data_IF_690722153833
#
_entry.id   IF_690722153833
#
_cell.length_a   1.000
_cell.length_b   1.000
_cell.length_c   1.000
_cell.angle_alpha   90.00
_cell.angle_beta   90.00
_cell.angle_gamma   90.00
#
_symmetry.space_group_name_H-M   'P 1'
#
loop_
_entity.id
_entity.type
_entity.pdbx_description
1 polymer ?
#
# COMPACT_ATOMS: atom_id res chain seq x y z
N UNK A 1 -52.65 54.75 -0.96
CA UNK A 1 -51.73 55.50 0.27
C UNK A 1 -50.40 55.20 -0.63
N UNK A 2 -50.34 55.97 -1.95
CA UNK A 2 -48.50 56.01 -2.13
C UNK A 2 -47.93 56.97 -1.80
N UNK A 3 -46.61 57.66 -1.57
CA UNK A 3 -46.05 57.79 -2.64
C UNK A 3 -44.55 56.87 -3.02
N UNK A 4 -44.17 56.78 -4.38
CA UNK A 4 -43.41 57.48 -5.46
C UNK A 4 -41.34 57.76 -5.05
N UNK A 5 -41.18 57.11 -6.16
CA UNK A 5 -40.68 56.95 -7.02
C UNK A 5 -39.92 58.34 -7.17
N UNK A 6 -38.57 58.41 -7.56
CA UNK A 6 -37.74 58.64 -8.79
C UNK A 6 -36.35 57.64 -9.11
N UNK A 7 -36.03 57.25 -10.25
CA UNK A 7 -36.31 57.90 -11.65
C UNK A 7 -35.00 56.95 -12.23
N UNK A 8 -34.86 56.24 -13.12
CA UNK A 8 -35.26 55.83 -14.69
C UNK A 8 -34.23 57.03 -15.31
N UNK A 9 -33.90 56.34 -17.01
CA UNK A 9 -33.02 55.31 -17.45
C UNK A 9 -32.38 55.53 -18.86
N UNK A 10 -32.43 54.60 -19.57
CA UNK A 10 -31.90 54.12 -21.29
C UNK A 10 -30.72 54.96 -21.59
N UNK A 11 -29.90 54.41 -22.89
CA UNK A 11 -31.04 53.70 -24.17
C UNK A 11 -29.25 52.80 -24.62
N UNK A 12 -29.52 51.96 -25.46
CA UNK A 12 -29.83 51.05 -26.51
C UNK A 12 -29.31 51.06 -27.81
N UNK A 13 -29.09 50.34 -27.88
CA UNK A 13 -29.28 49.53 -29.58
C UNK A 13 -28.32 48.89 -30.21
N UNK A 14 -28.55 47.69 -30.82
CA UNK A 14 -29.24 47.16 -31.90
C UNK A 14 -28.66 47.13 -33.51
N UNK A 15 -28.73 45.26 -33.69
CA UNK A 15 -28.73 44.90 -34.89
C UNK A 15 -26.91 44.72 -35.90
N UNK A 16 -27.34 43.07 -36.08
CA UNK A 16 -27.43 42.29 -37.45
C UNK A 16 -26.05 42.72 -38.17
N UNK A 17 -25.28 42.10 -38.55
CA UNK A 17 -26.02 41.02 -39.53
C UNK A 17 -24.09 40.03 -39.98
N UNK A 18 -24.61 39.04 -41.02
CA UNK A 18 -24.06 37.86 -41.54
C UNK A 18 -22.82 38.25 -42.36
N UNK A 19 -21.91 37.25 -42.57
CA UNK A 19 -21.42 36.92 -43.87
C UNK A 19 -20.47 36.58 -44.06
N UNK A 20 -19.48 35.53 -44.43
CA UNK A 20 -18.87 35.56 -45.82
C UNK A 20 -16.94 35.35 -45.66
N UNK A 21 -16.85 34.32 -45.77
CA UNK A 21 -15.49 33.29 -46.38
C UNK A 21 -14.65 34.62 -47.04
N UNK A 22 -13.35 34.56 -46.71
CA UNK A 22 -12.03 34.39 -47.84
C UNK A 22 -10.83 34.48 -47.21
N UNK A 23 -10.38 33.39 -47.99
CA UNK A 23 -8.94 33.17 -48.25
C UNK A 23 -7.68 34.18 -48.01
N UNK A 24 -6.32 33.89 -47.11
CA UNK A 24 -5.65 34.21 -46.97
C UNK A 24 -4.54 33.77 -47.90
N UNK A 25 -3.42 34.30 -48.79
CA UNK A 25 -2.14 34.33 -49.43
C UNK A 25 -0.89 33.71 -49.45
N UNK A 26 -0.72 33.67 -50.31
CA UNK A 26 0.67 32.91 -50.70
C UNK A 26 1.95 33.63 -50.44
N UNK A 27 3.32 32.94 -50.19
CA UNK A 27 4.37 32.94 -50.26
C UNK A 27 5.67 33.80 -49.75
N UNK A 28 6.65 33.49 -49.05
CA UNK A 28 7.80 34.06 -49.53
C UNK A 28 8.48 33.50 -47.88
N UNK A 29 9.73 33.08 -48.96
CA UNK A 29 11.39 32.67 -48.63
C UNK A 29 11.73 32.57 -47.09
N UNK A 30 12.53 31.60 -46.57
CA UNK A 30 14.38 31.87 -46.93
C UNK A 30 14.67 30.41 -46.13
N UNK A 31 15.37 30.20 -47.48
CA UNK A 31 16.44 28.66 -47.23
C UNK A 31 17.41 28.85 -46.50
N UNK A 32 18.67 28.80 -45.36
CA UNK A 32 19.38 28.92 -44.65
C UNK A 32 19.84 28.76 -43.60
N UNK A 33 19.75 27.67 -42.73
CA UNK A 33 19.88 27.58 -41.29
C UNK A 33 19.67 26.03 -40.48
N UNK A 34 19.62 25.42 -41.19
CA UNK A 34 19.03 23.81 -40.44
C UNK A 34 19.63 22.82 -40.29
N UNK A 35 21.06 23.25 -40.53
CA UNK A 35 22.38 21.79 -40.84
C UNK A 35 22.81 22.10 -39.55
N UNK A 36 22.73 22.62 -38.62
CA UNK A 36 23.97 22.63 -37.19
C UNK A 36 22.97 22.53 -36.01
N UNK A 37 21.76 21.81 -36.14
CA UNK A 37 20.72 21.84 -34.93
C UNK A 37 20.44 20.38 -34.35
N UNK A 38 20.56 19.37 -35.25
CA UNK A 38 20.29 17.98 -35.35
C UNK A 38 21.26 16.75 -34.66
N UNK A 39 22.44 17.25 -34.36
CA UNK A 39 23.54 16.45 -33.47
C UNK A 39 23.61 16.66 -32.44
N UNK A 40 23.64 17.67 -31.42
CA UNK A 40 23.24 17.82 -30.36
C UNK A 40 22.26 17.47 -29.35
N UNK A 41 21.22 16.97 -30.11
CA UNK A 41 19.69 16.23 -29.53
C UNK A 41 19.58 14.76 -29.41
N UNK A 42 20.35 13.44 -29.54
CA UNK A 42 20.80 12.48 -29.76
C UNK A 42 21.86 11.69 -28.29
N UNK A 43 22.01 12.75 -27.66
CA UNK A 43 22.98 12.21 -26.66
C UNK A 43 22.51 12.86 -24.75
N UNK A 44 21.45 13.05 -24.86
CA UNK A 44 20.52 13.56 -23.61
C UNK A 44 19.41 13.80 -23.31
N UNK A 45 18.92 12.24 -23.75
CA UNK A 45 17.65 11.88 -23.33
C UNK A 45 17.79 9.98 -23.15
N UNK A 46 18.57 9.93 -22.16
CA UNK A 46 17.77 8.27 -21.22
C UNK A 46 18.72 8.57 -20.21
N UNK A 47 18.64 9.43 -19.56
CA UNK A 47 19.22 9.48 -17.92
C UNK A 47 17.83 9.57 -17.06
N UNK A 48 16.85 8.99 -17.31
CA UNK A 48 15.62 8.72 -16.20
C UNK A 48 16.52 8.08 -14.93
N UNK A 49 17.55 8.91 -14.64
CA UNK A 49 17.49 8.63 -13.11
C UNK A 49 16.03 8.57 -12.42
N UNK A 50 15.60 6.84 -12.66
CA UNK A 50 14.43 6.51 -11.47
C UNK A 50 15.46 6.80 -10.03
N UNK A 51 15.45 7.77 -9.23
CA UNK A 51 14.82 7.62 -7.97
C UNK A 51 14.54 7.15 -7.44
N UNK A 52 14.89 5.61 -7.37
CA UNK A 52 14.59 4.71 -6.40
C UNK A 52 14.74 5.00 -4.96
N UNK A 53 13.46 5.46 -4.88
CA UNK A 53 13.63 5.96 -3.09
C UNK A 53 14.18 4.48 -2.83
N UNK A 54 15.24 4.76 -1.98
CA UNK A 54 15.98 3.20 -1.84
C UNK A 54 15.33 2.61 -0.59
N UNK A 55 14.42 1.29 -0.61
CA UNK A 55 13.95 1.05 0.75
C UNK A 55 14.51 0.86 1.91
N UNK A 56 14.34 1.24 2.88
CA UNK A 56 15.29 1.54 4.33
C UNK A 56 15.32 0.07 4.69
N UNK A 57 16.64 -0.26 4.89
CA UNK A 57 17.16 -1.13 6.03
C UNK A 57 16.89 -1.46 7.16
N UNK A 58 17.16 -2.59 7.91
CA UNK A 58 17.11 -2.38 9.36
C UNK A 58 18.95 -1.36 9.64
N UNK A 59 19.60 -1.94 8.95
CA UNK A 59 20.58 -1.22 9.17
C UNK A 59 20.78 0.18 9.44
N UNK A 60 19.75 0.96 8.44
CA UNK A 60 19.93 2.50 8.54
C UNK A 60 18.58 2.71 9.88
N UNK A 61 17.73 1.99 10.04
CA UNK A 61 16.65 1.63 11.40
C UNK A 61 17.64 2.58 12.78
N UNK A 62 18.60 1.60 12.48
CA UNK A 62 19.81 1.31 13.86
C UNK A 62 20.64 2.42 13.86
N UNK A 63 20.92 2.50 12.64
CA UNK A 63 22.08 3.88 12.41
C UNK A 63 21.15 4.86 13.40
N UNK A 64 20.03 5.47 13.01
CA UNK A 64 19.33 6.66 12.82
C UNK A 64 19.01 6.18 14.48
N UNK A 65 18.66 4.90 15.36
CA UNK A 65 18.86 5.22 16.49
C UNK A 65 20.21 5.62 17.39
N UNK A 66 21.14 5.04 16.73
CA UNK A 66 22.39 5.06 17.56
C UNK A 66 22.58 6.89 17.44
N UNK A 67 22.56 7.53 15.80
CA UNK A 67 22.41 9.26 16.12
C UNK A 67 21.81 9.83 17.28
N UNK A 68 20.38 8.97 17.52
CA UNK A 68 19.91 9.59 18.58
C UNK A 68 20.06 9.64 19.95
N UNK A 69 20.78 8.36 19.97
CA UNK A 69 21.39 7.64 21.20
C UNK A 69 21.91 6.43 21.51
N UNK A 70 23.69 6.31 21.53
CA UNK A 70 24.48 5.31 21.36
C UNK A 70 23.82 4.56 22.19
N UNK A 71 23.13 4.42 23.21
CA UNK A 71 23.21 2.98 23.94
C UNK A 71 22.37 2.48 23.30
N UNK A 72 20.99 2.41 23.01
CA UNK A 72 20.10 2.22 22.22
C UNK A 72 20.17 1.75 20.69
N UNK A 73 21.42 2.38 20.57
CA UNK A 73 21.75 2.07 19.12
C UNK A 73 22.41 0.34 19.72
N UNK A 74 23.34 0.56 20.14
CA UNK A 74 23.90 -0.83 20.81
C UNK A 74 23.10 -1.92 20.66
N UNK A 75 22.01 -1.73 21.19
CA UNK A 75 20.96 -2.76 21.32
C UNK A 75 20.42 -2.57 20.07
N UNK A 76 19.98 -1.94 19.58
CA UNK A 76 19.82 -2.29 17.74
C UNK A 76 20.22 -2.85 17.61
N UNK A 77 21.83 -2.59 17.46
CA UNK A 77 22.60 -3.60 16.42
C UNK A 77 22.94 -5.29 17.16
N UNK A 78 22.33 -5.26 18.35
CA UNK A 78 22.51 -6.48 18.85
C UNK A 78 20.95 -7.02 18.23
N UNK A 79 19.99 -6.83 18.08
CA UNK A 79 18.53 -7.70 17.15
C UNK A 79 19.12 -7.59 15.59
N UNK A 80 19.93 -6.63 15.01
CA UNK A 80 20.59 -7.08 13.69
C UNK A 80 21.10 -8.24 13.71
N UNK A 81 22.32 -8.80 14.48
CA UNK A 81 22.64 -9.83 14.53
C UNK A 81 22.26 -11.27 14.86
N UNK A 82 20.79 -10.79 15.67
CA UNK A 82 19.94 -12.15 16.02
C UNK A 82 18.87 -12.60 15.01
N UNK A 83 17.99 -11.03 14.33
CA UNK A 83 16.46 -11.54 13.99
C UNK A 83 16.66 -10.68 12.49
N UNK A 84 15.22 -11.68 11.90
CA UNK A 84 15.35 -10.94 10.46
C UNK A 84 13.86 -10.32 10.84
N UNK A 85 14.21 -9.11 9.45
CA UNK A 85 13.05 -7.81 9.42
C UNK A 85 12.67 -7.86 8.16
N UNK A 86 11.31 -7.28 7.72
CA UNK A 86 10.96 -7.58 6.70
C UNK A 86 11.41 -5.87 6.32
N UNK A 87 11.11 -5.46 4.64
CA UNK A 87 11.51 -4.26 4.47
C UNK A 87 10.25 -3.35 4.62
N UNK A 88 8.90 -3.49 4.93
CA UNK A 88 7.98 -3.15 5.29
C UNK A 88 7.88 -2.83 6.40
N UNK A 89 8.43 -3.69 7.39
CA UNK A 89 8.97 -3.49 8.84
C UNK A 89 9.79 -2.18 9.45
N UNK A 90 10.82 -2.05 8.28
CA UNK A 90 11.95 -1.03 8.71
C UNK A 90 11.15 -0.23 8.28
N UNK A 91 10.61 0.50 7.49
CA UNK A 91 10.31 1.39 6.86
C UNK A 91 9.39 2.37 7.71
N UNK A 92 8.23 1.21 8.53
CA UNK A 92 7.81 2.01 9.64
C UNK A 92 8.37 1.91 10.74
N UNK A 93 9.68 1.22 10.98
CA UNK A 93 10.16 1.45 12.26
C UNK A 93 11.39 2.94 12.06
N UNK A 94 11.45 3.16 10.87
CA UNK A 94 12.28 4.02 10.79
C UNK A 94 11.59 5.55 10.91
N UNK A 95 10.12 5.63 10.72
CA UNK A 95 9.14 6.58 10.97
C UNK A 95 9.19 6.48 12.26
N UNK A 96 9.16 5.75 13.29
CA UNK A 96 9.71 5.89 14.78
C UNK A 96 10.23 6.19 14.88
N UNK A 97 11.60 5.81 14.70
CA UNK A 97 12.82 6.14 15.22
C UNK A 97 13.33 7.86 14.22
N UNK A 98 12.45 8.23 13.21
CA UNK A 98 12.26 9.66 12.76
C UNK A 98 11.65 10.73 14.26
N UNK A 99 11.23 9.98 15.21
CA UNK A 99 10.36 10.65 16.62
C UNK A 99 11.51 10.63 17.44
N UNK A 100 11.80 8.96 17.61
CA UNK A 100 12.78 9.15 18.91
C UNK A 100 13.63 8.07 18.87
N UNK A 101 14.80 7.78 19.54
CA UNK A 101 15.37 6.67 19.59
C UNK A 101 14.47 5.59 20.50
N UNK A 102 13.75 5.88 21.27
CA UNK A 102 12.72 4.80 21.98
C UNK A 102 11.61 3.67 21.11
N UNK A 103 11.32 4.96 20.58
CA UNK A 103 10.47 4.42 19.98
C UNK A 103 10.74 3.61 18.57
N UNK A 104 11.73 4.10 17.65
CA UNK A 104 12.33 3.17 17.22
C UNK A 104 12.72 1.91 17.58
N UNK A 105 13.48 1.90 18.71
CA UNK A 105 14.11 0.42 19.19
C UNK A 105 12.85 -0.25 19.60
N UNK A 106 11.87 0.11 20.16
CA UNK A 106 10.59 -0.58 20.41
C UNK A 106 9.86 -1.47 19.04
N UNK A 107 10.16 -0.36 18.24
CA UNK A 107 9.57 -0.82 17.03
C UNK A 107 10.39 -1.87 16.26
N UNK A 108 11.79 -1.94 16.52
CA UNK A 108 12.83 -2.59 15.88
C UNK A 108 12.45 -3.89 17.01
N UNK A 109 12.43 -4.12 17.96
CA UNK A 109 12.64 -5.21 19.00
C UNK A 109 10.90 -6.23 18.64
N UNK A 110 9.71 -5.24 18.61
CA UNK A 110 8.77 -5.65 18.36
C UNK A 110 8.86 -6.76 16.62
N UNK A 111 9.28 -5.68 16.14
CA UNK A 111 9.44 -6.12 14.46
C UNK A 111 10.63 -7.35 14.30
N UNK A 112 10.93 -7.76 14.80
CA UNK A 112 12.53 -8.64 15.33
C UNK A 112 11.19 -10.56 14.69
N UNK A 113 11.65 -10.98 13.59
CA UNK A 113 10.95 -12.55 13.46
C UNK A 113 9.90 -12.21 12.49
N UNK A 114 9.27 -10.85 12.47
CA UNK A 114 8.29 -10.79 12.18
C UNK A 114 7.52 -10.33 11.00
N UNK A 115 6.95 -10.82 10.11
CA UNK A 115 6.43 -10.43 9.07
C UNK A 115 5.10 -9.05 8.44
N UNK A 116 5.76 -8.61 7.71
CA UNK A 116 4.36 -7.23 7.66
C UNK A 116 4.16 -7.08 6.17
N UNK A 117 2.65 -7.63 6.31
CA UNK A 117 2.58 -7.74 4.43
C UNK A 117 2.42 -6.33 3.97
N UNK A 118 3.07 -6.41 2.84
CA UNK A 118 3.22 -4.97 1.75
C UNK A 118 1.95 -3.90 1.28
N UNK A 119 0.48 -4.76 1.82
CA UNK A 119 -0.38 -4.26 1.64
C UNK A 119 -1.10 -3.62 2.72
N UNK A 120 -0.47 -3.84 3.57
CA UNK A 120 -1.43 -3.50 5.00
C UNK A 120 0.16 -1.87 5.75
N UNK A 121 1.33 -2.34 4.68
CA UNK A 121 2.56 -1.68 5.62
C UNK A 121 2.01 0.17 5.36
N UNK A 122 1.13 0.35 4.08
CA UNK A 122 0.79 2.04 4.32
C UNK A 122 -0.40 2.63 5.67
N UNK A 123 -0.85 1.52 6.15
CA UNK A 123 -1.33 2.00 6.96
C UNK A 123 -0.70 2.09 8.60
N UNK A 124 0.32 0.91 8.45
CA UNK A 124 0.84 1.32 9.83
C UNK A 124 1.99 2.35 9.79
N UNK A 125 2.76 2.69 8.50
CA UNK A 125 3.23 3.63 8.30
C UNK A 125 2.76 5.04 8.66
N UNK A 126 1.35 5.12 8.17
CA UNK A 126 0.13 6.10 8.18
C UNK A 126 0.29 6.59 9.79
N UNK A 127 -0.28 5.28 10.66
CA UNK A 127 -0.16 5.28 12.02
C UNK A 127 1.02 5.88 12.62
N UNK A 128 2.35 5.39 12.46
CA UNK A 128 3.32 5.60 12.75
C UNK A 128 3.83 7.28 12.61
N UNK A 129 3.23 7.87 11.44
CA UNK A 129 3.76 8.98 11.19
C UNK A 129 2.58 9.78 11.52
N UNK A 130 1.50 9.66 11.79
CA UNK A 130 0.54 10.33 13.88
C UNK A 130 1.12 10.13 14.99
N UNK A 131 1.39 8.89 15.48
CA UNK A 131 2.11 8.45 16.54
C UNK A 131 2.88 7.17 16.24
N UNK A 132 4.13 7.61 16.55
CA UNK A 132 5.29 7.26 16.70
C UNK A 132 5.59 5.73 17.60
N UNK A 133 4.95 6.14 18.72
CA UNK A 133 4.74 5.24 19.77
C UNK A 133 3.60 3.02 19.08
N UNK A 134 2.59 4.22 18.49
CA UNK A 134 1.75 2.78 17.62
C UNK A 134 2.59 2.49 16.61
N UNK A 135 3.65 2.50 16.09
CA UNK A 135 4.05 1.20 15.46
C UNK A 135 3.97 0.22 15.61
N UNK A 136 4.93 -0.18 16.84
CA UNK A 136 4.96 -1.52 17.18
C UNK A 136 3.71 -2.15 17.43
N UNK A 137 2.34 -1.26 17.77
CA UNK A 137 1.38 -1.67 18.19
C UNK A 137 0.70 -1.91 16.94
N UNK A 138 0.71 -1.40 15.62
CA UNK A 138 0.21 -1.52 14.05
C UNK A 138 1.11 -3.08 13.76
N UNK A 139 2.47 -3.04 13.81
CA UNK A 139 3.27 -4.11 13.71
C UNK A 139 3.26 -5.64 14.34
N UNK A 140 2.77 -5.50 15.73
CA UNK A 140 1.56 -6.36 16.65
C UNK A 140 0.64 -6.94 16.11
N UNK A 141 -0.30 -6.36 15.79
CA UNK A 141 -1.49 -6.21 14.87
C UNK A 141 -1.04 -7.07 13.36
N UNK A 142 -0.79 -6.36 13.05
CA UNK A 142 -0.49 -7.39 11.38
C UNK A 142 0.46 -8.58 10.83
N UNK A 143 0.99 -9.16 12.06
CA UNK A 143 2.41 -9.76 12.15
C UNK A 143 1.72 -11.16 11.66
N UNK A 144 2.07 -11.57 10.70
CA UNK A 144 2.43 -12.99 10.14
C UNK A 144 0.46 -13.08 9.68
N UNK A 145 0.26 -12.16 9.47
CA UNK A 145 -1.64 -12.13 9.04
C UNK A 145 -2.18 -12.00 8.21
N UNK A 146 -2.82 -12.53 7.93
CA UNK A 146 -3.66 -12.47 5.83
C UNK A 146 -4.48 -11.56 5.97
N UNK A 147 -4.18 -10.49 4.93
CA UNK A 147 -4.82 -9.60 4.53
C UNK A 147 -5.83 -9.57 2.87
N UNK A 148 -6.89 -9.68 3.23
CA UNK A 148 -8.13 -9.75 2.32
C UNK A 148 -8.93 -9.16 1.81
N UNK A 149 -9.49 -9.32 0.46
CA UNK A 149 -10.60 -8.43 -0.21
C UNK A 149 -10.07 -6.89 -0.17
N UNK A 150 -9.40 -6.16 -0.08
CA UNK A 150 -8.85 -5.28 0.15
C UNK A 150 -9.33 -4.14 1.39
N UNK A 151 -9.18 -4.72 2.66
CA UNK A 151 -9.79 -4.23 3.73
C UNK A 151 -8.94 -3.19 4.39
N UNK A 152 -7.41 -3.35 3.87
CA UNK A 152 -6.56 -2.42 4.35
C UNK A 152 -6.40 -1.37 4.03
N UNK A 153 -7.28 -0.67 2.66
CA UNK A 153 -8.05 0.98 2.01
C UNK A 153 -9.03 1.43 3.07
N UNK A 154 -9.73 0.26 3.66
CA UNK A 154 -10.72 1.12 4.47
C UNK A 154 -9.62 1.57 6.33
N UNK A 155 -8.93 0.28 6.49
CA UNK A 155 -8.07 0.95 7.48
C UNK A 155 -7.05 2.19 6.96
N UNK A 156 -6.72 2.27 5.89
CA UNK A 156 -5.88 3.18 5.97
C UNK A 156 -6.17 4.80 5.91
N UNK A 157 -7.51 4.79 5.36
CA UNK A 157 -8.34 5.46 5.74
C UNK A 157 -8.78 5.59 6.58
N UNK A 158 -9.26 4.87 7.85
CA UNK A 158 -9.15 4.99 9.05
C UNK A 158 -8.10 6.08 9.85
N UNK A 159 -6.52 5.15 9.44
CA UNK A 159 -5.66 6.12 9.61
C UNK A 159 -4.82 6.97 9.05
N UNK A 160 -5.85 7.64 8.63
CA UNK A 160 -5.66 9.15 8.13
C UNK A 160 -6.50 10.06 8.90
N UNK A 161 -7.27 9.62 9.35
CA UNK A 161 -7.94 10.18 10.91
C UNK A 161 -7.33 10.24 11.75
N UNK A 162 -7.04 8.81 12.59
CA UNK A 162 -5.90 8.63 14.13
C UNK A 162 -5.71 7.49 13.91
N UNK A 163 -4.57 7.80 14.55
CA UNK A 163 -3.46 6.10 14.61
C UNK A 163 -4.41 5.47 15.70
N UNK A 164 -5.78 5.90 16.32
CA UNK A 164 -6.01 4.87 17.39
C UNK A 164 -7.18 3.87 16.00
N UNK A 165 -7.95 4.62 15.75
CA UNK A 165 -9.14 3.65 14.21
C UNK A 165 -8.41 3.37 13.61
N UNK A 166 -7.18 3.73 13.17
CA UNK A 166 -6.19 2.83 11.86
C UNK A 166 -5.69 1.74 12.52
N UNK A 167 -5.22 1.57 14.47
CA UNK A 167 -4.54 0.35 14.52
C UNK A 167 -5.75 -0.63 14.88
N UNK A 168 -7.30 0.07 15.59
CA UNK A 168 -8.22 -0.74 14.95
C UNK A 168 -8.68 -1.27 14.75
N UNK A 169 -8.45 -0.86 13.44
CA UNK A 169 -9.15 -1.61 11.97
C UNK A 169 -7.62 -2.50 11.37
N UNK A 170 -6.62 -2.33 11.80
CA UNK A 170 -6.33 -3.27 11.25
C UNK A 170 -6.01 -4.90 11.88
N UNK A 171 -6.15 -4.70 13.72
CA UNK A 171 -6.78 -5.63 14.36
C UNK A 171 -7.94 -6.18 13.99
N UNK A 172 -8.71 -5.19 13.46
CA UNK A 172 -9.87 -6.53 12.95
C UNK A 172 -10.33 -6.70 11.63
N UNK A 173 -9.14 -6.64 10.91
CA UNK A 173 -9.16 -7.05 9.48
C UNK A 173 -8.16 -7.89 9.38
N UNK A 174 -6.96 -8.40 10.34
CA UNK A 174 -6.14 -8.87 10.22
C UNK A 174 -6.68 -10.78 10.82
N UNK A 175 -6.22 -11.41 9.48
CA UNK A 175 -6.60 -13.28 10.37
C UNK A 175 -8.31 -13.15 9.35
N UNK A 176 -9.11 -12.38 9.13
CA UNK A 176 -9.89 -12.68 8.33
C UNK A 176 -10.26 -12.55 7.34
N UNK A 177 -11.36 -13.53 6.16
CA UNK A 177 -11.59 -13.08 5.23
C UNK A 177 -12.83 -12.39 4.85
N UNK A 178 -12.54 -11.58 3.50
CA UNK A 178 -13.64 -10.32 3.31
C UNK A 178 -13.42 -10.68 1.35
N UNK A 179 -14.93 -10.48 1.71
CA UNK A 179 -15.55 -10.31 0.09
C UNK A 179 -15.23 -9.29 -0.66
N UNK A 180 -14.34 -8.88 -1.31
CA UNK A 180 -14.05 -7.77 -2.35
C UNK A 180 -15.24 -6.86 -2.31
N UNK A 181 -16.47 -7.15 -2.67
CA UNK A 181 -17.73 -6.26 -2.74
C UNK A 181 -17.92 -5.60 -1.54
N UNK A 182 -17.35 -5.98 -0.57
CA UNK A 182 -17.50 -5.35 0.76
C UNK A 182 -16.42 -3.83 0.79
N UNK A 183 -15.61 -4.28 0.29
CA UNK A 183 -13.95 -2.68 0.81
C UNK A 183 -15.22 -1.82 0.85
N UNK A 184 -15.36 -1.16 -0.94
CA UNK A 184 -16.13 -0.05 -1.02
C UNK A 184 -16.86 0.55 -0.21
N UNK A 185 -17.74 -0.10 0.51
CA UNK A 185 -18.65 0.15 1.94
C UNK A 185 -18.02 0.80 2.60
N UNK A 186 -17.08 -0.15 2.84
CA UNK A 186 -16.41 -0.19 4.22
C UNK A 186 -15.22 1.77 4.35
N UNK A 187 -14.77 1.54 3.01
CA UNK A 187 -14.07 2.65 2.96
C UNK A 187 -15.28 3.86 2.97
N UNK A 188 -16.21 3.72 2.43
CA UNK A 188 -17.37 4.76 2.37
C UNK A 188 -17.57 5.00 3.70
N UNK A 189 -18.08 4.11 4.84
CA UNK A 189 -17.59 4.28 6.10
C UNK A 189 -16.71 5.17 6.72
N UNK A 190 -16.10 4.40 6.45
CA UNK A 190 -14.12 4.87 6.85
C UNK A 190 -13.97 6.52 6.67
N UNK A 191 -14.81 6.74 5.74
CA UNK A 191 -14.52 8.06 4.57
C UNK A 191 -15.77 9.29 5.35
N UNK A 192 -16.47 8.58 6.03
CA UNK A 192 -17.71 9.62 6.63
C UNK A 192 -17.24 9.38 8.02
N UNK A 193 -16.70 8.33 8.49
CA UNK A 193 -16.68 7.98 10.45
C UNK A 193 -15.40 7.03 10.18
N UNK A 194 -14.32 7.60 10.59
CA UNK A 194 -13.50 6.68 10.77
C UNK A 194 -13.06 5.62 12.10
N UNK A 195 -14.09 6.14 13.20
CA UNK A 195 -13.64 5.38 14.30
C UNK A 195 -14.77 3.90 13.57
N UNK A 196 -15.87 3.96 13.00
CA UNK A 196 -16.75 3.06 12.37
C UNK A 196 -16.68 2.17 11.11
N UNK A 197 -14.85 2.39 10.97
CA UNK A 197 -14.59 1.19 9.90
C UNK A 197 -14.00 0.15 10.63
N UNK A 198 -13.71 0.20 11.93
CA UNK A 198 -13.65 -0.77 12.46
C UNK A 198 -14.76 -1.71 12.75
N UNK A 199 -16.46 -0.77 12.99
CA UNK A 199 -17.93 -1.55 13.34
C UNK A 199 -17.85 -2.30 11.49
N UNK A 200 -17.73 -1.73 10.65
CA UNK A 200 -17.70 -1.96 9.20
C UNK A 200 -16.73 -3.62 9.23
N UNK A 201 -15.41 -3.36 9.36
CA UNK A 201 -14.92 -4.47 9.53
C UNK A 201 -15.18 -5.88 9.98
N UNK A 202 -15.95 -5.69 11.19
CA UNK A 202 -16.20 -6.24 11.79
C UNK A 202 -17.52 -7.24 11.52
N UNK A 203 -18.60 -5.96 10.75
CA UNK A 203 -19.84 -6.81 10.48
C UNK A 203 -19.54 -7.44 8.77
N UNK A 204 -18.70 -7.18 8.31
CA UNK A 204 -18.67 -7.85 7.08
C UNK A 204 -17.10 -8.58 6.90
N UNK A 205 -16.70 -9.45 8.36
CA UNK A 205 -15.97 -10.29 8.86
C UNK A 205 -16.18 -11.46 8.28
N UNK A 206 -15.72 -12.88 7.24
CA UNK A 206 -15.99 -13.99 7.19
C UNK A 206 -17.04 -14.23 6.47
N UNK A 207 -17.75 -12.87 5.73
CA UNK A 207 -19.03 -12.99 4.95
C UNK A 207 -18.85 -12.50 3.29
N UNK A 208 -20.13 -13.10 2.69
CA UNK A 208 -20.02 -12.99 1.46
C UNK A 208 -20.90 -11.64 1.06
N UNK A 209 -21.41 -11.12 -0.09
CA UNK A 209 -22.41 -10.41 -0.13
C UNK A 209 -22.55 -10.83 -2.02
N UNK A 210 -23.20 -11.05 -2.43
CA UNK A 210 -24.25 -11.37 -3.48
C UNK A 210 -24.39 -10.37 -4.20
N UNK A 211 -24.48 -10.37 -5.85
CA UNK A 211 -24.56 -9.41 -6.98
C UNK A 211 -25.44 -8.42 -5.97
N UNK A 212 -24.56 -7.08 -6.10
CA UNK A 212 -25.85 -6.38 -6.10
C UNK A 212 -26.25 -5.81 -4.37
N UNK A 213 -25.83 -6.64 -3.57
CA UNK A 213 -25.77 -6.46 -2.47
C UNK A 213 -25.03 -5.25 -1.78
N UNK A 214 -23.88 -5.51 -1.98
CA UNK A 214 -22.90 -4.42 -1.78
C UNK A 214 -23.20 -3.30 -2.55
N UNK A 215 -23.47 -3.11 -3.29
CA UNK A 215 -23.97 -1.62 -4.17
C UNK A 215 -25.07 -1.00 -3.12
N UNK A 216 -26.00 -1.69 -2.77
CA UNK A 216 -27.24 -1.16 -1.68
C UNK A 216 -26.60 -0.39 -0.99
N UNK A 217 -25.84 -1.39 0.16
CA UNK A 217 -25.11 -1.03 1.09
C UNK A 217 -24.40 0.11 1.10
N UNK A 218 -23.37 0.04 -0.35
CA UNK A 218 -22.52 1.28 -0.50
C UNK A 218 -23.83 2.57 -0.37
N UNK A 219 -24.72 2.35 -1.12
CA UNK A 219 -25.78 3.66 -1.22
C UNK A 219 -26.02 4.06 -0.09
N UNK A 220 -26.80 2.90 1.17
CA UNK A 220 -26.89 3.40 2.12
C UNK A 220 -25.60 3.94 3.53
N UNK A 221 -24.59 3.82 2.93
CA UNK A 221 -23.19 4.26 3.07
C UNK A 221 -22.78 5.63 2.91
N UNK A 222 -23.71 5.59 2.06
CA UNK A 222 -23.27 7.55 1.51
C UNK A 222 -23.96 8.24 2.09
N UNK A 223 -25.49 7.66 2.71
CA UNK A 223 -26.06 8.80 3.28
C UNK A 223 -25.83 8.48 4.87
N UNK A 224 -25.20 7.50 5.38
CA UNK A 224 -24.80 7.22 6.70
C UNK A 224 -23.54 6.46 7.18
N UNK A 225 -22.79 6.27 7.64
CA UNK A 225 -21.72 5.56 7.97
C UNK A 225 -22.25 4.25 8.91
N UNK A 226 -23.45 4.47 10.06
CA UNK A 226 -24.11 3.53 10.56
C UNK A 226 -25.10 3.03 9.88
N UNK A 227 -25.67 3.51 8.60
CA UNK A 227 -26.97 2.89 7.77
C UNK A 227 -26.09 1.43 6.92
N UNK A 228 -24.26 2.29 6.42
CA UNK A 228 -23.80 1.39 5.49
C UNK A 228 -23.31 -0.07 6.33
N UNK A 229 -22.51 0.34 7.94
CA UNK A 229 -22.38 -0.87 8.92
C UNK A 229 -23.55 -1.75 9.07
N UNK A 230 -25.06 -1.34 9.25
CA UNK A 230 -26.06 -2.09 9.42
C UNK A 230 -26.09 -3.09 8.57
N UNK A 231 -26.39 -2.51 7.10
CA UNK A 231 -26.31 -3.06 5.85
C UNK A 231 -25.77 -3.79 5.48
N UNK A 232 -24.27 -4.07 5.75
CA UNK A 232 -23.27 -4.96 5.61
C UNK A 232 -23.64 -6.01 6.66
N UNK A 233 -23.70 -5.81 7.92
CA UNK A 233 -24.32 -6.97 9.03
C UNK A 233 -25.57 -7.35 8.33
N UNK A 234 -26.68 -7.30 8.01
CA UNK A 234 -27.87 -7.56 7.98
C UNK A 234 -27.57 -8.53 6.47
N UNK A 235 -27.09 -8.28 5.41
CA UNK A 235 -27.15 -8.54 4.50
C UNK A 235 -25.97 -9.60 3.73
N UNK A 236 -25.02 -9.65 4.45
CA UNK A 236 -23.93 -10.37 4.35
C UNK A 236 -23.95 -12.13 4.72
N UNK A 237 -23.73 -13.05 4.03
CA UNK A 237 -24.02 -14.84 4.12
C UNK A 237 -22.97 -15.10 4.75
N UNK A 238 -23.03 -15.62 5.70
CA UNK A 238 -21.94 -16.52 6.76
C UNK A 238 -20.83 -17.06 5.93
N UNK A 239 -19.53 -17.00 5.74
CA UNK A 239 -18.54 -17.68 5.03
C UNK A 239 -19.09 -19.49 5.86
N UNK A 240 -19.28 -19.83 5.24
CA UNK A 240 -19.13 -21.37 5.52
C UNK A 240 -18.40 -22.17 5.31
N UNK A 241 -16.81 -21.82 4.77
CA UNK A 241 -15.79 -22.99 4.55
C UNK A 241 -15.71 -23.05 5.95
N UNK A 242 -15.44 -24.41 5.95
CA UNK A 242 -14.82 -24.89 7.38
C UNK A 242 -13.35 -24.02 6.98
N UNK A 243 -12.76 -23.83 7.89
CA UNK A 243 -11.76 -22.49 7.72
C UNK A 243 -10.38 -23.58 7.21
N UNK A 244 -9.95 -23.73 5.97
CA UNK A 244 -8.87 -24.33 5.22
C UNK A 244 -8.24 -25.01 6.35
N UNK A 245 -7.62 -26.56 6.54
CA UNK A 245 -7.46 -27.16 7.61
C UNK A 245 -6.50 -26.73 7.94
N UNK A 246 -5.97 -26.42 9.03
CA UNK A 246 -4.51 -25.42 9.84
C UNK A 246 -3.50 -25.38 8.84
N UNK A 247 -2.98 -24.19 8.41
CA UNK A 247 -2.31 -23.71 7.69
C UNK A 247 -0.57 -24.86 7.64
N UNK A 248 -0.82 -25.28 9.09
CA UNK A 248 0.57 -26.29 9.49
C UNK A 248 0.70 -27.78 8.41
N UNK A 249 -0.58 -28.48 8.09
CA UNK A 249 -0.52 -29.38 7.10
C UNK A 249 -0.50 -29.71 5.79
N UNK A 250 -0.46 -28.26 5.57
CA UNK A 250 -0.25 -28.00 3.39
C UNK A 250 1.04 -27.30 3.82
N UNK A 251 1.08 -26.48 4.79
CA UNK A 251 2.58 -25.54 4.62
C UNK A 251 3.50 -27.13 5.28
N UNK A 252 3.73 -28.09 5.64
CA UNK A 252 4.97 -28.61 6.13
C UNK A 252 5.27 -29.13 4.80
N UNK A 253 4.69 -29.96 3.94
CA UNK A 253 5.11 -30.21 2.69
C UNK A 253 5.84 -29.21 1.87
N UNK A 254 5.34 -28.32 1.84
CA UNK A 254 5.61 -27.39 0.49
C UNK A 254 7.24 -26.22 1.73
N UNK A 255 6.82 -26.14 2.72
CA UNK A 255 8.28 -25.50 3.60
C UNK A 255 9.21 -26.42 3.39
N UNK A 256 8.90 -27.86 3.45
CA UNK A 256 10.30 -28.79 3.08
C UNK A 256 11.05 -28.64 1.83
N UNK A 257 10.38 -28.58 0.84
CA UNK A 257 10.80 -28.31 -0.43
C UNK A 257 11.33 -27.30 -1.19
N UNK A 258 10.24 -25.56 -0.30
CA UNK A 258 11.18 -24.70 -0.38
C UNK A 258 12.03 -24.27 0.41
N UNK A 259 12.35 -25.39 1.05
CA UNK A 259 13.38 -25.11 1.96
C UNK A 259 14.85 -25.75 1.47
N UNK A 260 14.67 -27.03 0.53
CA UNK A 260 15.68 -26.99 -0.39
C UNK A 260 15.86 -26.54 -1.45
N UNK A 261 14.74 -25.96 -2.31
CA UNK A 261 15.20 -24.59 -3.38
C UNK A 261 15.80 -23.94 -3.31
N UNK A 262 15.47 -23.18 -1.61
CA UNK A 262 16.40 -21.94 -0.88
C UNK A 262 17.79 -23.05 -1.40
N UNK A 263 18.18 -24.04 -0.52
CA UNK A 263 19.42 -24.73 -0.17
C UNK A 263 19.95 -24.78 -1.68
N UNK A 264 19.38 -25.17 -2.65
CA UNK A 264 19.76 -25.05 -4.19
C UNK A 264 20.67 -24.06 -4.34
N UNK A 265 19.25 -22.90 -4.40
CA UNK A 265 19.52 -21.49 -4.88
C UNK A 265 20.90 -21.22 -4.11
N UNK A 266 21.04 -21.60 -2.48
CA UNK A 266 22.29 -21.01 -2.12
C UNK A 266 23.88 -21.37 -2.59
N UNK A 267 23.58 -22.92 -2.99
CA UNK A 267 24.89 -24.00 -3.24
C UNK A 267 24.96 -23.29 -4.77
N UNK A 268 24.31 -22.52 -5.63
CA UNK A 268 24.33 -22.00 -7.16
C UNK A 268 25.25 -20.77 -7.00
N UNK A 269 24.69 -19.89 -5.79
CA UNK A 269 25.39 -18.98 -5.52
C UNK A 269 26.73 -19.02 -5.43
N UNK A 270 26.81 -19.92 -4.17
CA UNK A 270 28.23 -20.49 -3.69
C UNK A 270 28.92 -20.68 -4.94
N UNK A 271 28.52 -21.05 -5.98
CA UNK A 271 29.19 -22.25 -6.83
C UNK A 271 29.30 -20.80 -8.13
N UNK A 272 29.17 -19.97 -8.27
CA UNK A 272 29.05 -18.64 -9.17
C UNK A 272 30.27 -17.73 -8.42
N UNK A 273 30.21 -17.53 -6.71
CA UNK A 273 31.08 -16.67 -6.32
C UNK A 273 32.67 -17.46 -6.43
N UNK A 274 32.80 -18.76 -6.47
CA UNK A 274 33.86 -19.75 -6.81
C UNK A 274 34.62 -20.09 -8.17
N UNK A 275 33.36 -19.20 -9.14
CA UNK A 275 34.05 -19.40 -10.83
C UNK A 275 33.78 -20.46 -11.41
N UNK A 276 32.36 -21.23 -10.79
CA UNK A 276 31.97 -22.76 -11.31
C UNK A 276 30.94 -22.31 -11.83
N UNK A 277 30.16 -21.85 -12.71
CA UNK A 277 29.50 -20.89 -13.91
C UNK A 277 28.75 -22.56 -14.31
N UNK A 278 29.39 -23.68 -14.62
CA UNK A 278 28.65 -24.53 -15.01
C UNK A 278 28.07 -25.37 -14.40
N UNK A 279 28.62 -25.66 -13.05
CA UNK A 279 27.77 -26.37 -11.49
C UNK A 279 26.99 -25.20 -11.17
N UNK A 280 26.71 -23.65 -11.23
CA UNK A 280 25.98 -22.74 -10.92
C UNK A 280 24.67 -23.51 -11.85
N UNK A 281 24.65 -23.06 -12.98
CA UNK A 281 23.53 -22.96 -14.02
C UNK A 281 22.84 -25.11 -13.77
N UNK A 282 23.32 -26.06 -13.81
CA UNK A 282 22.96 -26.84 -12.92
C UNK A 282 21.47 -26.71 -12.05
N UNK A 283 22.40 -25.97 -10.87
CA UNK A 283 21.44 -25.90 -10.17
C UNK A 283 20.67 -25.03 -9.74
N UNK A 284 20.68 -23.85 -10.69
CA UNK A 284 19.53 -23.14 -10.64
C UNK A 284 18.46 -23.91 -11.56
N UNK A 285 18.77 -24.70 -12.87
CA UNK A 285 18.04 -25.02 -13.65
C UNK A 285 17.11 -26.29 -12.74
N UNK A 286 17.98 -26.87 -12.09
CA UNK A 286 17.36 -28.20 -10.84
C UNK A 286 16.42 -27.05 -10.05
N UNK A 287 16.62 -26.19 -9.30
CA UNK A 287 15.55 -25.33 -8.74
C UNK A 287 14.62 -24.32 -9.27
N UNK A 288 14.45 -24.36 -10.72
CA UNK A 288 13.62 -23.76 -11.17
C UNK A 288 12.74 -25.11 -11.59
N UNK A 289 12.68 -26.21 -12.07
CA UNK A 289 12.14 -27.16 -12.33
C UNK A 289 11.59 -27.56 -11.00
N UNK A 290 12.15 -27.93 -9.73
CA UNK A 290 11.24 -28.02 -8.46
C UNK A 290 10.51 -26.70 -8.16
N UNK A 291 10.86 -25.84 -8.42
CA UNK A 291 9.62 -24.51 -8.60
C UNK A 291 8.47 -24.90 -9.49
N UNK A 292 8.50 -25.05 -10.42
CA UNK A 292 7.62 -25.63 -11.60
C UNK A 292 6.53 -26.80 -11.18
N UNK A 293 6.95 -27.80 -10.64
CA UNK A 293 6.66 -29.22 -9.94
C UNK A 293 5.93 -28.71 -8.88
N UNK A 294 6.23 -27.83 -8.38
CA UNK A 294 4.95 -27.27 -7.13
C UNK A 294 4.05 -26.53 -7.39
N UNK A 295 4.40 -25.43 -8.31
CA UNK A 295 3.11 -24.66 -8.96
C UNK A 295 2.18 -25.43 -9.89
N UNK A 296 2.58 -26.71 -9.87
CA UNK A 296 1.77 -27.66 -10.90
C UNK A 296 1.03 -28.58 -9.99
N UNK A 297 0.99 -28.90 -8.65
CA UNK A 297 0.48 -29.73 -7.35
C UNK A 297 -0.91 -28.54 -7.01
#
# INVERSE_FOLDING_TARGET
MAPDFIGIPIATKESDRKFGATRAPFLGETIGGKMKFLVKLTIGLIAVVAIQAKAQTPADVCRKITQLNSSRGAECAALLSRHRFSPASSEICMIAANSSSLNGLQCMQTAADKYVAPEIAPTCKKIASLNASRAATCITAAADSDFSGGMEAACLQAAHSSSLSGVQCVQAVAGNFYDPAATPVCVQVARLNASRATDCAVASANKIYPNGTASICLEAARSSSLSGVQCMNQSGLDYDEEPPPSHDEYIEVTKSELREIVRMLRRGQRALDNGNTQRAGRLMQNSQQALQDIIQQ
#
